data_IF_600534059599
#
_entry.id   IF_600534059599
#
_cell.length_a   1.000
_cell.length_b   1.000
_cell.length_c   1.000
_cell.angle_alpha   90.00
_cell.angle_beta   90.00
_cell.angle_gamma   90.00
#
_symmetry.space_group_name_H-M   'P 1'
#
loop_
_entity.id
_entity.type
_entity.pdbx_description
1 polymer ?
#
# COMPACT_ATOMS: atom_id res chain seq x y z
N UNK A 1 16.37 33.52 7.45
CA UNK A 1 16.46 31.62 8.33
C UNK A 1 15.40 31.01 7.32
N UNK A 2 15.55 30.10 6.91
CA UNK A 2 14.51 29.41 6.48
C UNK A 2 14.11 28.48 7.41
N UNK A 3 12.58 28.99 7.60
CA UNK A 3 12.33 27.67 8.46
C UNK A 3 11.64 26.58 7.58
N UNK A 4 12.56 25.37 8.92
CA UNK A 4 12.51 24.08 7.60
C UNK A 4 11.53 23.49 7.37
N UNK A 5 11.14 23.43 6.35
CA UNK A 5 9.91 23.07 5.47
C UNK A 5 9.94 21.78 5.62
N UNK A 6 9.31 20.92 6.47
CA UNK A 6 8.38 19.67 7.07
C UNK A 6 8.19 19.31 5.75
N UNK A 7 8.87 18.35 5.06
CA UNK A 7 8.64 18.38 3.36
C UNK A 7 7.20 17.00 3.58
N UNK A 8 5.87 17.32 3.88
CA UNK A 8 5.00 16.52 3.34
C UNK A 8 4.86 16.20 2.03
N UNK A 9 5.80 16.73 1.08
CA UNK A 9 5.66 16.40 -0.23
C UNK A 9 6.75 14.98 -0.45
N UNK A 10 7.48 14.76 0.21
CA UNK A 10 8.21 13.56 0.08
C UNK A 10 7.26 12.74 1.53
N UNK A 11 6.70 12.47 2.19
CA UNK A 11 5.85 11.62 2.53
C UNK A 11 4.76 11.68 1.79
N UNK A 12 4.32 12.18 1.13
CA UNK A 12 3.03 12.24 -0.29
C UNK A 12 3.47 11.08 -0.97
N UNK A 13 5.13 11.63 -1.50
CA UNK A 13 5.78 10.74 -2.57
C UNK A 13 5.90 9.54 -2.37
N UNK A 14 6.26 9.68 -0.52
CA UNK A 14 6.51 7.69 -0.70
C UNK A 14 5.50 6.80 -0.44
N UNK A 15 4.12 7.25 0.24
CA UNK A 15 3.24 7.06 -0.14
C UNK A 15 2.72 6.68 -0.98
N UNK A 16 2.87 7.33 -2.33
CA UNK A 16 2.63 7.00 -4.01
C UNK A 16 3.35 6.02 -4.28
N UNK A 17 4.22 5.86 -3.76
CA UNK A 17 5.20 4.93 -3.96
C UNK A 17 5.37 3.73 -4.03
N UNK A 18 4.68 3.59 -2.03
CA UNK A 18 4.04 2.21 -1.90
C UNK A 18 2.93 2.04 -2.49
N UNK A 19 1.92 2.90 -3.08
CA UNK A 19 0.75 2.04 -3.53
C UNK A 19 0.81 1.68 -4.45
N UNK A 20 1.97 2.75 -5.62
CA UNK A 20 2.64 2.41 -7.23
C UNK A 20 2.90 0.62 -7.20
N UNK A 21 4.00 0.63 -6.26
CA UNK A 21 4.48 -0.93 -6.40
C UNK A 21 3.36 -2.04 -5.73
N UNK A 22 2.24 -1.81 -4.77
CA UNK A 22 1.84 -2.48 -4.35
C UNK A 22 0.82 -3.18 -5.44
N UNK A 23 0.13 -1.77 -6.17
CA UNK A 23 -0.68 -1.99 -7.64
C UNK A 23 0.00 -2.71 -8.58
N UNK A 24 1.63 -2.49 -8.58
CA UNK A 24 2.58 -3.54 -9.62
C UNK A 24 2.04 -4.64 -9.69
N UNK A 25 2.71 -5.08 -8.12
CA UNK A 25 2.56 -6.44 -7.52
C UNK A 25 1.47 -6.88 -7.38
N UNK A 26 0.04 -6.73 -7.72
CA UNK A 26 -1.53 -7.12 -7.73
C UNK A 26 -1.49 -6.98 -8.97
N UNK A 27 -0.99 -6.21 -10.32
CA UNK A 27 -1.45 -6.53 -11.59
C UNK A 27 -0.58 -7.91 -12.18
N UNK A 28 0.45 -8.32 -11.33
CA UNK A 28 1.76 -9.13 -11.68
C UNK A 28 0.95 -10.68 -11.50
N UNK A 29 0.51 -10.68 -9.94
CA UNK A 29 -0.41 -11.78 -9.51
C UNK A 29 -1.49 -12.04 -10.27
N UNK A 30 -2.04 -10.79 -10.87
CA UNK A 30 -3.20 -11.27 -11.90
C UNK A 30 -2.70 -11.46 -13.28
N UNK A 31 -2.11 -10.97 -13.64
CA UNK A 31 -1.43 -11.70 -15.22
C UNK A 31 -0.91 -13.57 -14.88
N UNK A 32 -0.11 -13.52 -13.67
CA UNK A 32 0.39 -14.72 -14.08
C UNK A 32 -0.07 -15.69 -13.12
N UNK A 33 -1.78 -15.43 -12.46
CA UNK A 33 -2.80 -16.31 -12.55
C UNK A 33 -3.78 -16.50 -13.84
N UNK A 34 -3.63 -15.76 -14.51
CA UNK A 34 -4.50 -15.15 -16.07
C UNK A 34 -3.57 -16.39 -16.82
N UNK A 35 -2.44 -16.29 -16.72
CA UNK A 35 -1.42 -17.39 -17.48
C UNK A 35 -1.62 -18.86 -17.37
N UNK A 36 -1.95 -18.68 -15.59
CA UNK A 36 -1.77 -20.18 -15.18
C UNK A 36 -2.93 -21.09 -15.78
N UNK A 37 -4.25 -20.00 -15.50
CA UNK A 37 -5.79 -19.86 -15.76
C UNK A 37 -5.51 -20.80 -17.40
N UNK A 38 -4.86 -20.10 -18.54
CA UNK A 38 -5.02 -20.17 -19.61
C UNK A 38 -4.37 -21.71 -20.31
N UNK A 39 -2.58 -22.02 -19.37
CA UNK A 39 -1.97 -23.18 -19.68
C UNK A 39 -3.01 -24.21 -19.11
N UNK A 40 -3.90 -23.86 -18.05
CA UNK A 40 -4.87 -25.35 -17.59
C UNK A 40 -6.26 -25.41 -18.42
N UNK A 41 -6.45 -24.23 -18.97
CA UNK A 41 -7.54 -24.35 -20.04
C UNK A 41 -7.33 -24.90 -21.60
N UNK A 42 -5.84 -24.92 -21.61
CA UNK A 42 -5.66 -25.68 -22.97
C UNK A 42 -5.39 -27.22 -22.77
N UNK A 43 -5.01 -27.71 -21.51
CA UNK A 43 -4.92 -29.14 -21.00
C UNK A 43 -6.09 -30.14 -21.73
N UNK A 44 -6.58 -30.56 -22.48
CA UNK A 44 -7.98 -31.79 -22.69
C UNK A 44 -7.62 -32.61 -21.48
N UNK A 45 -8.91 -32.62 -20.48
CA UNK A 45 -9.29 -33.46 -19.43
C UNK A 45 -9.64 -32.72 -18.00
N UNK A 46 -10.24 -33.20 -16.97
CA UNK A 46 -11.26 -33.14 -16.91
C UNK A 46 -12.75 -32.02 -16.29
N UNK A 47 -13.05 -31.83 -17.07
CA UNK A 47 -13.76 -29.81 -16.95
C UNK A 47 -14.11 -29.59 -15.48
N UNK A 48 -14.68 -30.60 -14.88
CA UNK A 48 -15.51 -30.19 -13.45
C UNK A 48 -14.42 -29.60 -12.17
N UNK A 49 -13.61 -30.90 -11.83
CA UNK A 49 -12.20 -30.61 -10.82
C UNK A 49 -11.32 -29.26 -11.19
N UNK A 50 -11.26 -29.42 -12.72
CA UNK A 50 -10.47 -27.57 -13.07
C UNK A 50 -11.23 -26.61 -13.14
N UNK A 51 -12.32 -26.85 -13.00
CA UNK A 51 -13.28 -25.02 -13.03
C UNK A 51 -13.49 -25.19 -11.38
N UNK A 52 -13.31 -26.50 -10.54
CA UNK A 52 -13.30 -25.74 -8.95
C UNK A 52 -11.96 -25.45 -8.46
N UNK A 53 -11.21 -25.70 -9.39
CA UNK A 53 -9.90 -25.69 -9.00
C UNK A 53 -9.75 -23.83 -9.42
N UNK A 54 -10.25 -23.94 -10.00
CA UNK A 54 -9.88 -21.98 -11.45
C UNK A 54 -10.75 -21.09 -10.37
N UNK A 55 -12.02 -21.39 -9.82
CA UNK A 55 -12.13 -20.78 -8.93
C UNK A 55 -11.81 -20.42 -7.71
N UNK A 56 -11.22 -21.80 -7.20
CA UNK A 56 -10.46 -21.38 -5.91
C UNK A 56 -8.99 -20.80 -6.16
N UNK A 57 -8.67 -20.99 -7.38
CA UNK A 57 -7.36 -20.14 -7.10
C UNK A 57 -7.58 -18.19 -7.64
N UNK A 58 -9.02 -17.98 -8.22
CA UNK A 58 -9.38 -16.65 -8.01
C UNK A 58 -9.17 -16.01 -7.45
N UNK A 59 -10.40 -16.92 -6.37
CA UNK A 59 -10.78 -16.08 -5.27
C UNK A 59 -9.17 -16.08 -4.02
N UNK A 60 -8.41 -16.87 -3.91
CA UNK A 60 -8.06 -17.00 -3.55
C UNK A 60 -6.59 -15.67 -3.95
N UNK A 61 -6.53 -15.44 -4.99
CA UNK A 61 -5.66 -14.28 -5.24
C UNK A 61 -6.64 -12.86 -5.16
N UNK A 62 -7.67 -13.04 -5.60
CA UNK A 62 -8.54 -11.64 -5.24
C UNK A 62 -8.30 -11.30 -3.38
N UNK A 63 -8.49 -11.99 -3.09
CA UNK A 63 -8.40 -12.10 -1.31
C UNK A 63 -7.26 -11.50 -1.42
N UNK A 64 -6.28 -12.42 -1.85
CA UNK A 64 -4.99 -11.72 -1.29
C UNK A 64 -4.12 -10.02 -2.25
N UNK A 65 -5.18 -10.06 -3.42
CA UNK A 65 -4.51 -8.89 -3.59
C UNK A 65 -5.40 -7.77 -3.14
N UNK A 66 -6.99 -7.87 -2.38
CA UNK A 66 -7.72 -7.43 -1.23
C UNK A 66 -6.56 -6.78 0.04
N UNK A 67 -6.31 -7.70 0.47
CA UNK A 67 -5.38 -8.30 2.12
C UNK A 67 -3.87 -7.18 1.88
N UNK A 68 -3.64 -7.33 0.51
CA UNK A 68 -2.42 -6.58 0.52
C UNK A 68 -2.49 -4.80 0.04
N UNK A 69 -3.47 -4.67 -0.31
CA UNK A 69 -4.22 -3.36 -0.39
C UNK A 69 -4.42 -3.02 0.66
N UNK A 70 -5.20 -3.54 1.35
CA UNK A 70 -5.96 -2.79 3.22
C UNK A 70 -4.54 -3.10 3.86
N UNK A 71 -3.77 -3.54 3.83
CA UNK A 71 -2.48 -3.40 4.75
C UNK A 71 -1.72 -2.44 4.14
N UNK A 72 -1.38 -1.86 3.35
CA UNK A 72 -0.72 -0.85 2.64
C UNK A 72 -1.57 0.35 2.83
N UNK A 73 -2.93 0.72 2.99
CA UNK A 73 -3.49 1.57 3.30
C UNK A 73 -3.59 1.86 4.38
N UNK A 74 -3.91 0.57 5.81
CA UNK A 74 -3.79 0.83 6.91
C UNK A 74 -2.03 1.45 7.00
N UNK A 75 -0.86 1.27 6.54
CA UNK A 75 0.36 1.35 7.58
C UNK A 75 0.64 2.85 6.53
N UNK A 76 -0.38 3.67 5.05
CA UNK A 76 0.13 4.63 5.22
C UNK A 76 -0.73 5.65 5.99
N UNK A 77 -1.83 4.97 6.23
CA UNK A 77 -2.70 6.00 7.29
C UNK A 77 -1.78 6.25 8.36
N UNK A 78 -1.57 5.24 9.13
CA UNK A 78 -0.63 4.86 10.36
C UNK A 78 0.64 6.26 10.22
N UNK A 79 1.64 5.94 9.11
CA UNK A 79 2.28 6.84 8.50
C UNK A 79 2.03 8.48 8.73
N UNK A 80 0.65 8.69 8.17
CA UNK A 80 0.30 10.23 7.53
C UNK A 80 -0.10 10.55 8.93
N UNK A 81 -0.78 9.90 10.02
CA UNK A 81 -0.99 10.37 11.49
C UNK A 81 0.45 10.59 12.44
N UNK A 82 1.42 9.38 12.63
CA UNK A 82 2.71 9.31 12.96
C UNK A 82 3.08 10.85 12.63
N UNK A 83 3.44 11.35 11.51
CA UNK A 83 4.14 12.23 10.65
C UNK A 83 2.83 14.31 11.28
N UNK A 84 1.76 14.14 11.70
CA UNK A 84 0.80 14.66 11.99
C UNK A 84 1.74 15.05 13.39
N UNK A 85 1.38 13.97 14.17
CA UNK A 85 1.62 14.21 15.98
C UNK A 85 3.17 14.65 16.12
N UNK A 86 4.07 14.16 14.87
CA UNK A 86 5.07 14.61 15.48
C UNK A 86 5.07 16.33 14.76
N UNK A 87 5.07 16.68 14.17
CA UNK A 87 4.25 17.75 13.34
C UNK A 87 4.15 18.79 14.27
N UNK A 88 2.66 18.32 14.81
CA UNK A 88 2.55 19.43 15.79
C UNK A 88 3.49 19.43 17.32
N UNK A 89 4.07 18.20 17.54
CA UNK A 89 5.39 18.51 18.52
C UNK A 89 6.33 19.62 18.36
N UNK A 90 6.75 19.47 17.06
CA UNK A 90 8.04 20.39 16.53
C UNK A 90 7.43 21.82 16.49
N UNK A 91 6.18 22.05 15.88
CA UNK A 91 5.81 23.35 15.79
C UNK A 91 5.40 24.02 17.08
N UNK A 92 4.76 22.93 18.59
CA UNK A 92 4.77 23.65 19.01
C UNK A 92 6.03 23.93 20.58
N UNK A 93 7.20 22.90 20.22
CA UNK A 93 8.52 23.05 20.71
C UNK A 93 8.95 24.05 19.84
N UNK A 94 9.07 25.11 18.32
CA UNK A 94 9.36 25.85 17.71
C UNK A 94 8.95 27.29 17.94
N UNK A 95 7.49 27.32 18.51
CA UNK A 95 6.78 27.82 18.71
C UNK A 95 7.17 29.11 20.40
N UNK A 96 7.32 27.45 21.46
CA UNK A 96 7.71 27.88 22.83
C UNK A 96 9.43 28.81 22.75
N UNK A 97 10.04 28.54 21.41
CA UNK A 97 11.66 29.19 20.73
C UNK A 97 11.05 30.20 20.79
N UNK A 98 10.35 30.53 19.98
CA UNK A 98 10.48 31.86 19.22
C UNK A 98 9.48 32.57 20.20
N UNK A 99 8.59 32.29 21.19
CA UNK A 99 7.66 33.31 22.68
C UNK A 99 8.74 33.35 23.91
N UNK A 100 10.51 32.75 23.61
CA UNK A 100 11.48 33.17 24.27
C UNK A 100 10.56 32.26 25.63
N UNK A 101 10.25 31.46 25.57
CA UNK A 101 9.48 30.54 26.98
C UNK A 101 11.12 29.37 27.12
N UNK A 102 12.06 29.69 26.52
CA UNK A 102 13.15 28.80 27.12
C UNK A 102 13.94 28.82 28.85
N UNK A 103 13.20 27.82 29.15
CA UNK A 103 14.39 27.14 30.19
C UNK A 103 14.74 25.74 30.59
#
# INVERSE_FOLDING_TARGET
MGVPSFDFADLDKEAERIINEAKKKADLIIREARRKANEILSTPYPTEEIEKERKKLLRDAEEKALNIIREAEEKARSLRDKANANYEKTLAYVLKIVAGLNE
#
